data_IF_245736279255
#
_entry.id   IF_245736279255
#
_cell.length_a   1.000
_cell.length_b   1.000
_cell.length_c   1.000
_cell.angle_alpha   90.00
_cell.angle_beta   90.00
_cell.angle_gamma   90.00
#
_symmetry.space_group_name_H-M   'P 1'
#
loop_
_entity.id
_entity.type
_entity.pdbx_description
1 polymer ?
#
# COMPACT_ATOMS: atom_id res chain seq x y z
N UNK A 1 -20.31 -5.11 1.36
CA UNK A 1 -20.07 -4.60 -0.85
C UNK A 1 -21.05 -4.32 -1.16
N UNK A 2 -22.00 -3.74 -0.49
CA UNK A 2 -22.80 -2.79 -1.32
C UNK A 2 -21.78 -1.74 -1.55
N UNK A 3 -21.16 -1.28 -1.23
CA UNK A 3 -20.27 -0.17 -2.08
C UNK A 3 -19.61 -0.50 -3.19
N UNK A 4 -18.79 -1.52 -3.19
CA UNK A 4 -17.81 -2.16 -4.76
C UNK A 4 -19.54 -2.06 -6.23
N UNK A 5 -20.62 -2.06 -5.81
CA UNK A 5 -21.34 -1.81 -6.58
C UNK A 5 -21.32 -0.62 -7.60
N UNK A 6 -21.70 0.66 -6.29
CA UNK A 6 -21.85 1.90 -6.50
C UNK A 6 -20.44 2.27 -7.28
N UNK A 7 -19.43 1.85 -6.49
CA UNK A 7 -18.41 2.16 -7.37
C UNK A 7 -18.16 1.87 -8.35
N UNK A 8 -18.41 0.42 -8.87
CA UNK A 8 -17.88 0.44 -10.41
C UNK A 8 -18.90 0.68 -11.22
N UNK A 9 -20.82 1.18 -11.00
CA UNK A 9 -21.48 2.03 -11.63
C UNK A 9 -20.96 3.25 -12.03
N UNK A 10 -20.14 3.79 -10.92
CA UNK A 10 -19.34 4.84 -11.76
C UNK A 10 -18.46 5.11 -12.19
N UNK A 11 -17.51 4.57 -11.92
CA UNK A 11 -16.29 4.32 -13.26
C UNK A 11 -16.58 3.63 -14.52
N UNK A 12 -17.98 3.03 -14.30
CA UNK A 12 -18.20 2.80 -16.05
C UNK A 12 -19.21 4.14 -16.19
N UNK A 13 -19.50 5.36 -15.93
CA UNK A 13 -20.12 5.99 -16.13
C UNK A 13 -19.31 7.41 -16.82
N UNK A 14 -18.14 7.32 -17.24
CA UNK A 14 -17.43 8.06 -17.91
C UNK A 14 -16.81 9.57 -17.41
N UNK A 15 -15.90 10.23 -18.00
CA UNK A 15 -15.41 11.56 -17.51
C UNK A 15 -15.91 12.35 -16.60
N UNK A 16 -17.49 12.33 -17.04
CA UNK A 16 -18.10 13.95 -16.27
C UNK A 16 -18.10 13.55 -14.54
N UNK A 17 -17.66 12.33 -14.33
CA UNK A 17 -17.67 11.79 -12.38
C UNK A 17 -17.41 12.71 -11.70
N UNK A 18 -17.80 14.06 -11.33
CA UNK A 18 -17.60 14.56 -10.03
C UNK A 18 -17.88 13.41 -8.53
N UNK A 19 -16.76 13.64 -7.84
CA UNK A 19 -16.96 13.10 -6.54
C UNK A 19 -16.62 13.98 -5.32
N UNK A 20 -17.27 13.73 -4.26
CA UNK A 20 -16.92 14.81 -2.80
C UNK A 20 -16.78 13.95 -1.75
N UNK A 21 -16.06 14.41 -1.31
CA UNK A 21 -15.94 14.02 0.40
C UNK A 21 -16.67 14.23 1.48
N UNK A 22 -17.18 14.17 2.02
CA UNK A 22 -18.24 14.27 3.04
C UNK A 22 -18.18 13.54 4.49
N UNK A 23 -17.10 14.26 5.21
CA UNK A 23 -16.23 13.33 6.63
C UNK A 23 -15.69 12.32 6.33
N UNK A 24 -16.17 11.28 6.34
CA UNK A 24 -15.87 9.21 6.11
C UNK A 24 -16.51 8.82 4.57
N UNK A 25 -17.00 10.14 4.18
CA UNK A 25 -18.46 9.41 3.28
C UNK A 25 -17.71 10.07 1.91
N UNK A 26 -18.23 8.96 0.82
CA UNK A 26 -18.04 9.56 -0.57
C UNK A 26 -18.84 9.14 -1.26
N UNK A 27 -19.48 10.85 -1.49
CA UNK A 27 -20.61 11.07 -2.59
C UNK A 27 -20.65 11.24 -4.11
N UNK A 28 -20.87 10.65 -4.61
CA UNK A 28 -20.96 10.25 -6.31
C UNK A 28 -22.10 10.84 -6.16
N UNK A 29 -21.95 12.56 -6.71
CA UNK A 29 -23.21 13.33 -7.20
C UNK A 29 -23.98 13.14 -8.83
N UNK A 30 -23.45 12.60 -9.65
CA UNK A 30 -24.27 12.16 -10.80
C UNK A 30 -24.84 10.81 -10.38
N UNK A 31 -24.56 10.15 -9.87
CA UNK A 31 -25.29 8.79 -8.98
C UNK A 31 -26.09 9.36 -7.96
N UNK A 32 -26.14 9.64 -7.01
CA UNK A 32 -27.02 10.52 -6.04
C UNK A 32 -26.73 9.25 -5.08
N UNK A 33 -25.80 8.69 -4.70
CA UNK A 33 -25.65 7.39 -4.20
C UNK A 33 -24.85 8.19 -3.04
N UNK A 34 -24.52 7.76 -1.81
CA UNK A 34 -23.17 7.41 -1.03
C UNK A 34 -22.54 6.86 -0.92
N UNK A 35 -20.96 6.59 -0.71
CA UNK A 35 -20.65 5.07 -0.33
C UNK A 35 -20.65 5.65 1.55
N UNK A 36 -20.99 5.05 2.08
CA UNK A 36 -20.80 5.24 3.42
C UNK A 36 -19.95 4.02 3.82
N UNK A 37 -18.74 4.63 4.32
CA UNK A 37 -17.33 4.49 5.12
C UNK A 37 -16.34 4.30 4.29
N UNK A 38 -16.74 4.54 2.85
CA UNK A 38 -15.71 5.08 1.48
C UNK A 38 -16.23 2.96 1.07
N UNK A 39 -14.63 2.90 -0.28
CA UNK A 39 -14.44 1.97 -1.04
C UNK A 39 -13.63 0.60 0.08
N UNK A 40 -12.90 1.37 0.79
CA UNK A 40 -11.68 0.14 1.67
C UNK A 40 -12.32 0.32 3.52
N UNK A 41 -12.14 -0.85 3.80
CA UNK A 41 -12.21 -0.64 5.39
C UNK A 41 -10.87 -0.11 6.02
N UNK A 42 -11.65 0.88 6.70
CA UNK A 42 -10.24 1.82 7.12
C UNK A 42 -8.67 0.83 7.67
N UNK A 43 -9.46 -0.18 8.44
CA UNK A 43 -8.55 -1.40 9.05
C UNK A 43 -7.03 -1.73 7.90
N UNK A 44 -8.06 -2.48 6.25
CA UNK A 44 -7.68 -2.85 5.31
C UNK A 44 -6.62 -1.88 4.71
N UNK A 45 -7.28 -0.65 4.61
CA UNK A 45 -6.10 0.67 4.53
C UNK A 45 -4.81 0.63 5.11
N UNK A 46 -5.23 1.29 6.21
CA UNK A 46 -3.84 0.75 7.01
C UNK A 46 -2.84 -0.52 6.73
N UNK A 47 -3.44 -1.22 6.39
CA UNK A 47 -2.56 -2.47 6.46
C UNK A 47 -2.06 -2.65 5.33
N UNK A 48 -2.84 -2.40 3.70
CA UNK A 48 -1.74 -1.90 2.49
C UNK A 48 -1.24 -1.25 2.60
N UNK A 49 -1.33 -0.10 3.14
CA UNK A 49 -0.05 1.40 3.71
C UNK A 49 0.94 0.61 4.12
N UNK A 50 1.15 -0.04 4.94
CA UNK A 50 2.97 -0.65 5.73
C UNK A 50 3.04 -1.58 4.85
N UNK A 51 2.10 -2.56 4.00
CA UNK A 51 2.41 -3.48 3.21
C UNK A 51 3.06 -3.06 1.99
N UNK A 52 2.78 -1.83 1.46
CA UNK A 52 3.40 -0.96 0.42
C UNK A 52 4.65 0.01 0.61
N UNK A 53 4.55 0.50 1.83
CA UNK A 53 6.01 1.02 2.35
C UNK A 53 7.02 0.41 2.57
N UNK A 54 7.25 -1.10 2.63
CA UNK A 54 8.30 -2.25 3.17
C UNK A 54 8.15 -2.78 1.25
N UNK A 55 7.49 -2.49 0.46
CA UNK A 55 8.15 -3.38 -1.00
C UNK A 55 9.33 -2.58 -1.04
N UNK A 56 10.13 -3.77 -0.97
CA UNK A 56 11.72 -3.58 -1.40
C UNK A 56 11.98 -3.72 -2.91
N UNK A 57 11.21 -2.86 -3.46
CA UNK A 57 11.17 -2.54 -4.92
C UNK A 57 12.93 -2.45 -5.47
N UNK A 58 13.40 -3.17 -6.72
CA UNK A 58 14.34 -3.57 -7.23
C UNK A 58 15.17 -2.36 -7.38
N UNK A 59 14.21 -0.64 -7.77
CA UNK A 59 14.93 0.35 -8.03
C UNK A 59 15.78 0.84 -6.10
N UNK A 60 14.86 0.80 -5.16
CA UNK A 60 15.60 1.00 -4.16
C UNK A 60 16.67 0.44 -3.67
N UNK A 61 16.65 -1.35 -3.95
CA UNK A 61 17.80 -2.30 -3.63
C UNK A 61 19.08 -1.49 -4.77
N UNK A 62 18.64 -1.68 -5.84
CA UNK A 62 19.72 -0.99 -6.76
C UNK A 62 20.87 0.46 -6.39
N UNK A 63 19.63 1.24 -5.88
CA UNK A 63 20.01 2.40 -4.97
C UNK A 63 21.42 2.03 -3.99
N UNK A 64 20.43 1.31 -3.13
CA UNK A 64 21.38 0.88 -2.21
C UNK A 64 22.77 0.08 -2.30
N UNK A 65 22.50 -0.59 -3.38
CA UNK A 65 23.63 -1.13 -3.46
C UNK A 65 24.97 -0.42 -4.30
N UNK A 66 24.46 0.65 -5.06
CA UNK A 66 25.43 1.69 -5.67
C UNK A 66 25.95 2.41 -4.98
N UNK A 67 25.14 3.22 -3.93
CA UNK A 67 25.78 3.28 -2.61
C UNK A 67 27.12 2.76 -2.24
N UNK A 68 26.26 1.13 -1.81
CA UNK A 68 27.68 0.45 -1.24
C UNK A 68 28.90 0.08 -1.96
N UNK A 69 28.83 0.55 -3.19
CA UNK A 69 30.02 -0.03 -4.44
C UNK A 69 30.99 1.30 -4.18
N UNK A 70 30.69 2.32 -3.78
CA UNK A 70 31.09 3.59 -3.38
C UNK A 70 31.93 3.71 -2.15
N UNK A 71 31.53 2.90 -1.64
CA UNK A 71 31.94 3.10 -0.19
C UNK A 71 32.75 1.69 0.39
N UNK A 72 32.53 0.46 -0.15
CA UNK A 72 33.13 -0.63 -0.17
C UNK A 72 33.32 -1.28 -1.36
N UNK A 73 34.60 -0.92 -2.30
CA UNK A 73 34.01 -1.64 -3.59
C UNK A 73 34.84 -2.94 -3.81
N UNK A 74 35.29 -3.44 -2.32
CA UNK A 74 36.27 -4.91 -2.55
C UNK A 74 35.12 -6.08 -2.11
N UNK A 75 33.98 -5.65 -1.87
CA UNK A 75 32.94 -6.55 -0.81
C UNK A 75 31.74 -6.66 -1.77
N UNK A 76 31.67 -5.69 -2.89
CA UNK A 76 30.18 -5.72 -3.48
C UNK A 76 29.94 -7.22 -3.91
N UNK A 77 30.67 -7.89 -4.40
CA UNK A 77 30.59 -9.53 -4.86
C UNK A 77 29.50 -9.96 -3.62
N UNK A 78 30.47 -9.62 -2.48
CA UNK A 78 29.61 -10.70 -1.13
C UNK A 78 28.02 -9.76 -1.16
N UNK A 79 27.61 -8.85 -1.00
CA UNK A 79 26.77 -7.68 -0.95
C UNK A 79 25.28 -8.25 -1.84
N UNK A 80 26.28 -8.16 -3.30
CA UNK A 80 24.97 -8.09 -4.46
C UNK A 80 24.37 -10.22 -4.59
N UNK A 81 25.70 -10.91 -4.22
CA UNK A 81 25.06 -12.44 -3.85
C UNK A 81 23.83 -12.72 -3.06
N UNK A 82 23.94 -11.66 -1.73
CA UNK A 82 23.18 -11.88 -0.77
C UNK A 82 21.60 -10.83 -0.47
N UNK A 83 21.68 -9.92 -1.67
CA UNK A 83 20.88 -9.16 -1.60
C UNK A 83 19.57 -9.70 -1.86
N UNK A 84 19.36 -10.52 -2.98
CA UNK A 84 17.86 -10.98 -3.72
C UNK A 84 17.31 -11.81 -1.58
N UNK A 85 18.49 -12.53 -1.14
CA UNK A 85 17.63 -13.04 0.32
C UNK A 85 17.71 -11.71 1.18
N UNK A 86 18.02 -10.95 1.19
CA UNK A 86 17.71 -9.60 2.08
C UNK A 86 16.20 -8.86 1.74
N UNK A 87 16.49 -8.57 0.80
CA UNK A 87 15.18 -8.19 -0.36
C UNK A 87 14.07 -8.85 -0.23
N UNK A 88 13.61 -10.35 -0.04
CA UNK A 88 12.60 -11.22 0.45
C UNK A 88 12.43 -11.27 2.12
N UNK A 89 13.69 -11.32 3.08
CA UNK A 89 13.45 -11.18 4.40
C UNK A 89 12.81 -9.53 5.09
N UNK A 90 12.62 -8.70 4.01
CA UNK A 90 13.38 -7.21 4.62
C UNK A 90 11.28 -6.66 3.89
N UNK A 91 10.94 -7.55 2.80
CA UNK A 91 9.35 -7.44 2.36
C UNK A 91 8.88 -8.41 3.55
N UNK A 92 9.15 -9.69 4.00
CA UNK A 92 8.35 -10.19 4.43
C UNK A 92 7.95 -9.25 6.45
N UNK A 93 9.76 -8.66 6.84
CA UNK A 93 8.99 -8.36 8.13
C UNK A 93 8.61 -7.05 8.03
N UNK A 94 7.85 -6.67 7.10
CA UNK A 94 7.31 -5.50 6.73
C UNK A 94 5.51 -5.67 6.43
N UNK A 95 5.81 -7.06 5.98
CA UNK A 95 4.34 -7.74 6.04
C UNK A 95 4.14 -8.44 7.37
N UNK A 96 5.01 -8.79 8.29
CA UNK A 96 4.66 -9.34 9.38
C UNK A 96 3.98 -7.52 10.49
N UNK A 97 5.14 -6.35 10.72
CA UNK A 97 4.84 -5.44 10.68
C UNK A 97 3.26 -4.75 10.30
N UNK A 98 2.76 -5.18 9.01
CA UNK A 98 1.80 -4.91 8.80
C UNK A 98 0.45 -5.57 9.07
N UNK A 99 0.76 -6.61 9.64
CA UNK A 99 -0.21 -7.62 10.10
C UNK A 99 -0.51 -7.46 11.51
N UNK A 100 0.77 -6.71 12.52
CA UNK A 100 0.85 -6.46 13.80
C UNK A 100 0.10 -4.85 14.07
N UNK A 101 0.52 -3.94 13.16
CA UNK A 101 -0.33 -2.99 13.03
C UNK A 101 -1.85 -3.29 12.91
N UNK A 102 -2.25 -4.06 11.64
CA UNK A 102 -3.38 -4.10 11.83
C UNK A 102 -4.57 -5.10 12.77
N UNK A 103 -3.08 -6.07 13.47
CA UNK A 103 -4.43 -6.44 14.97
C UNK A 103 -4.30 -5.61 16.20
N UNK A 104 -3.09 -5.37 16.21
CA UNK A 104 -3.60 -3.86 16.90
C UNK A 104 -4.36 -2.74 16.60
N UNK A 105 -4.92 -2.75 15.77
CA UNK A 105 -5.81 -1.47 15.12
C UNK A 105 -7.04 -2.23 15.32
N UNK A 106 -7.09 -3.36 15.37
CA UNK A 106 -8.78 -3.94 15.54
C UNK A 106 -8.89 -4.17 17.15
N UNK A 107 -8.10 -4.35 17.77
CA UNK A 107 -8.14 -4.22 19.67
C UNK A 107 -8.66 -2.46 19.98
N UNK A 108 -9.05 -1.44 19.68
CA UNK A 108 -9.71 -0.68 19.85
C UNK A 108 -11.14 -1.15 19.46
N UNK A 109 -12.03 -1.89 20.64
CA UNK A 109 -12.92 -1.99 21.14
C UNK A 109 -13.15 -1.28 22.39
#
# INVERSE_FOLDING_TARGET
MVNGRAFRVYVAGGVNNTWSYVGSDIVLDNLNQTLTGGVIDPRSEIIATYALCGSASFAIMGLIIGSFEAIVPNRIGEITHNIVRAMVVGTFASYLTACFAGLLFEEDI
#
